data_IF_119575458941
#
_entry.id   IF_119575458941
#
_cell.length_a   1.000
_cell.length_b   1.000
_cell.length_c   1.000
_cell.angle_alpha   90.00
_cell.angle_beta   90.00
_cell.angle_gamma   90.00
#
_symmetry.space_group_name_H-M   'P 1'
#
loop_
_entity.id
_entity.type
_entity.pdbx_description
1 polymer ?
#
# COMPACT_ATOMS: atom_id res chain seq x y z
N UNK A 1 9.17 13.47 -14.65
CA UNK A 1 9.29 12.64 -15.37
C UNK A 1 7.60 12.27 -15.23
N UNK A 2 6.94 12.60 -16.27
CA UNK A 2 5.41 11.64 -16.20
C UNK A 2 5.31 10.54 -15.86
N UNK A 3 4.85 9.64 -14.91
CA UNK A 3 5.03 8.40 -15.15
C UNK A 3 3.81 7.47 -15.28
N UNK A 4 3.13 8.53 -15.89
CA UNK A 4 1.34 7.88 -16.27
C UNK A 4 1.69 8.44 -18.23
N UNK A 5 1.47 6.90 -18.93
CA UNK A 5 1.79 7.34 -20.69
C UNK A 5 1.67 5.67 -21.03
N UNK A 6 2.47 5.33 -22.32
CA UNK A 6 2.23 4.31 -23.03
C UNK A 6 3.09 2.94 -22.18
N UNK A 7 4.33 3.59 -21.49
CA UNK A 7 5.41 2.70 -21.09
C UNK A 7 5.04 2.37 -19.48
N UNK A 8 3.60 3.01 -19.06
CA UNK A 8 3.15 2.89 -17.54
C UNK A 8 4.04 1.22 -17.28
N UNK A 9 4.50 1.88 -15.51
CA UNK A 9 5.32 0.53 -14.57
C UNK A 9 4.59 1.23 -13.35
N UNK A 10 3.51 0.36 -13.08
CA UNK A 10 2.83 0.74 -11.70
C UNK A 10 3.93 0.32 -10.68
N UNK A 11 5.06 -0.48 -10.59
CA UNK A 11 6.09 -0.49 -9.12
C UNK A 11 6.87 0.75 -9.66
N UNK A 12 7.17 1.06 -10.44
CA UNK A 12 8.15 2.59 -10.27
C UNK A 12 6.98 3.33 -10.02
N UNK A 13 5.93 3.87 -10.18
CA UNK A 13 4.57 5.05 -9.56
C UNK A 13 4.75 4.53 -8.30
N UNK A 14 4.35 3.54 -7.98
CA UNK A 14 4.32 2.89 -6.46
C UNK A 14 5.45 3.19 -5.19
N UNK A 15 6.92 3.23 -5.63
CA UNK A 15 7.73 3.98 -5.24
C UNK A 15 7.93 4.97 -5.71
N UNK A 16 7.79 5.92 -6.32
CA UNK A 16 7.68 7.03 -6.01
C UNK A 16 6.52 8.05 -5.24
N UNK A 17 5.41 7.11 -5.31
CA UNK A 17 4.32 7.58 -4.37
C UNK A 17 4.98 7.60 -2.72
N UNK A 18 5.50 6.20 -2.62
CA UNK A 18 6.30 6.06 -1.43
C UNK A 18 7.10 7.07 -0.97
N UNK A 19 7.93 7.63 -2.24
CA UNK A 19 8.98 8.75 -1.78
C UNK A 19 8.79 10.07 -1.36
N UNK A 20 7.31 10.76 -1.99
CA UNK A 20 6.66 11.33 -1.97
C UNK A 20 5.11 11.47 -0.69
N UNK A 21 5.51 10.62 0.23
CA UNK A 21 4.82 9.99 1.79
C UNK A 21 3.35 9.38 1.23
N UNK A 22 3.29 9.13 0.61
CA UNK A 22 2.32 7.93 0.62
C UNK A 22 2.56 6.36 1.55
N UNK A 23 1.88 6.13 2.11
CA UNK A 23 1.54 4.84 2.52
C UNK A 23 0.78 3.78 2.19
N UNK A 24 1.35 2.96 1.75
CA UNK A 24 0.32 1.46 1.07
C UNK A 24 -0.71 1.17 1.94
N UNK A 25 -1.85 0.15 1.97
CA UNK A 25 -2.75 0.20 2.56
C UNK A 25 -2.86 -0.65 4.33
N UNK A 26 -1.34 -1.28 3.46
CA UNK A 26 -1.27 -2.41 4.56
C UNK A 26 -0.58 -2.08 6.14
N UNK A 27 -0.27 -0.48 5.91
CA UNK A 27 0.10 0.42 6.89
C UNK A 27 -0.64 0.98 7.68
N UNK A 28 -2.15 0.87 6.92
CA UNK A 28 -3.29 1.18 7.78
C UNK A 28 -3.78 0.39 8.55
N UNK A 29 -3.73 -1.00 7.71
CA UNK A 29 -4.36 -2.13 8.23
C UNK A 29 -3.69 -2.18 9.74
N UNK A 30 -2.69 -2.77 9.31
CA UNK A 30 -1.68 -2.72 10.36
C UNK A 30 -1.70 -1.40 11.98
N UNK A 31 -1.82 -0.46 11.65
CA UNK A 31 -2.54 0.53 12.73
C UNK A 31 -3.44 -0.05 13.31
N UNK A 32 -4.54 -0.25 12.70
CA UNK A 32 -5.91 -0.87 13.11
C UNK A 32 -5.57 -1.54 13.83
N UNK A 33 -4.68 -2.65 13.78
CA UNK A 33 -4.64 -4.28 14.52
C UNK A 33 -4.40 -3.67 15.66
N UNK A 34 -3.02 -2.53 15.89
CA UNK A 34 -2.50 -2.37 16.75
C UNK A 34 -3.39 -0.87 17.79
N UNK A 35 -4.60 -0.65 17.38
CA UNK A 35 -5.97 -0.37 18.10
C UNK A 35 -6.78 -0.62 18.58
N UNK A 36 -6.50 -2.27 17.95
CA UNK A 36 -7.66 -3.08 18.27
C UNK A 36 -9.54 -2.72 17.61
N UNK A 37 -8.86 -2.11 16.50
CA UNK A 37 -9.85 -1.83 15.54
C UNK A 37 -10.73 -3.13 14.57
N UNK A 38 -9.47 -4.03 14.17
CA UNK A 38 -9.79 -5.24 13.32
C UNK A 38 -8.59 -5.97 14.02
N UNK A 39 -8.73 -7.83 13.29
CA UNK A 39 -8.00 -8.84 13.37
C UNK A 39 -6.89 -9.07 12.74
N UNK A 40 -5.37 -9.39 12.95
CA UNK A 40 -4.80 -9.51 11.89
C UNK A 40 -5.14 -10.23 10.31
N UNK A 41 -6.10 -11.28 10.58
CA UNK A 41 -6.46 -12.22 10.03
C UNK A 41 -7.15 -11.24 9.03
N UNK A 42 -8.30 -10.62 9.15
CA UNK A 42 -8.78 -10.11 8.25
C UNK A 42 -7.66 -8.76 7.35
N UNK A 43 -6.93 -8.40 8.05
CA UNK A 43 -5.71 -7.91 7.80
C UNK A 43 -5.22 -8.05 6.02
N UNK A 44 -4.80 -9.38 6.60
CA UNK A 44 -3.64 -10.45 6.05
C UNK A 44 -4.55 -11.00 4.98
N UNK A 45 -6.01 -11.08 4.88
CA UNK A 45 -6.78 -11.75 3.96
C UNK A 45 -7.29 -10.76 2.77
N UNK A 46 -8.06 -9.43 3.35
CA UNK A 46 -8.50 -8.68 2.82
C UNK A 46 -7.46 -7.44 1.72
N UNK A 47 -6.18 -7.44 2.40
CA UNK A 47 -5.39 -6.05 1.73
C UNK A 47 -4.53 -6.60 0.98
N UNK A 48 -4.21 -6.34 -0.62
CA UNK A 48 -2.86 -6.87 -0.84
C UNK A 48 -1.39 -6.98 -0.31
N UNK A 49 -1.40 -8.48 -0.43
CA UNK A 49 0.14 -8.90 0.27
C UNK A 49 1.19 -7.97 -0.92
N UNK A 50 2.63 -7.65 -0.51
CA UNK A 50 3.34 -7.46 -0.97
C UNK A 50 3.47 -8.35 -2.78
N UNK A 51 3.57 -7.46 -3.60
CA UNK A 51 4.77 -8.30 -4.35
C UNK A 51 5.93 -8.04 -4.14
#
# INVERSE_FOLDING_TARGET
RALVGADFDCARLTQQAEREGMRPLRMAGASAVAHGITALDEVLTVLPLAE
#
